data_IF_628630075333
#
_entry.id   IF_628630075333
#
_cell.length_a   1.000
_cell.length_b   1.000
_cell.length_c   1.000
_cell.angle_alpha   90.00
_cell.angle_beta   90.00
_cell.angle_gamma   90.00
#
_symmetry.space_group_name_H-M   'P 1'
#
loop_
_entity.id
_entity.type
_entity.pdbx_description
1 polymer ?
#
# COMPACT_ATOMS: atom_id res chain seq x y z
N UNK A 1 -1.64 -0.35 8.50
CA UNK A 1 -1.89 -0.13 7.26
C UNK A 1 -3.46 -0.54 6.92
N UNK A 2 -4.18 0.20 6.38
CA UNK A 2 -5.01 -0.09 5.82
C UNK A 2 -5.57 -1.03 5.07
N UNK A 3 -6.53 -2.22 4.59
CA UNK A 3 -6.33 -3.08 3.03
C UNK A 3 -6.25 -1.69 1.98
N UNK A 4 -5.96 -1.77 0.70
CA UNK A 4 -5.99 -1.68 -0.56
C UNK A 4 -7.13 -2.03 -0.66
N UNK A 5 -7.93 -3.17 -0.93
CA UNK A 5 -9.63 -3.68 -0.80
C UNK A 5 -10.36 -2.89 -0.43
N UNK A 6 -10.23 -2.58 1.02
CA UNK A 6 -11.40 -2.30 1.67
C UNK A 6 -11.11 -0.56 1.49
N UNK A 7 -10.22 -0.04 0.69
CA UNK A 7 -10.15 1.27 0.83
C UNK A 7 -10.85 1.35 -0.97
N UNK A 8 -9.99 0.42 -1.83
CA UNK A 8 -11.24 0.77 -2.98
C UNK A 8 -12.52 0.56 -2.73
N UNK A 9 -13.09 -0.40 -2.04
CA UNK A 9 -14.76 -1.05 -1.77
C UNK A 9 -15.28 0.32 -1.12
N UNK A 10 -14.42 1.04 -0.35
CA UNK A 10 -15.13 2.13 0.94
C UNK A 10 -14.24 3.22 0.80
N UNK A 11 -14.42 3.59 -0.24
CA UNK A 11 -13.16 5.06 -0.44
C UNK A 11 -14.22 6.27 0.65
N UNK A 12 -15.12 6.35 0.72
CA UNK A 12 -16.25 7.80 1.18
C UNK A 12 -15.95 7.16 2.79
N UNK A 13 -16.05 5.86 3.37
CA UNK A 13 -15.89 5.65 4.54
C UNK A 13 -13.96 6.24 5.32
N UNK A 14 -13.30 5.51 4.25
CA UNK A 14 -12.04 6.36 4.84
C UNK A 14 -11.96 7.67 4.65
N UNK A 15 -12.18 8.40 3.73
CA UNK A 15 -12.63 10.33 3.24
C UNK A 15 -12.75 10.51 4.84
N UNK A 16 -14.28 9.91 5.28
CA UNK A 16 -14.80 10.07 6.58
C UNK A 16 -14.24 9.91 7.93
N UNK A 17 -13.32 8.53 7.86
CA UNK A 17 -12.12 8.66 8.62
C UNK A 17 -11.13 9.71 8.69
N UNK A 18 -10.81 10.38 7.56
CA UNK A 18 -9.59 10.81 7.41
C UNK A 18 -10.59 12.26 8.36
N UNK A 19 -11.44 12.76 7.97
CA UNK A 19 -12.18 13.90 8.71
C UNK A 19 -12.22 13.87 10.13
N UNK A 20 -12.92 12.83 10.69
CA UNK A 20 -13.05 12.54 12.12
C UNK A 20 -11.54 12.20 12.53
N UNK A 21 -10.50 12.35 11.85
CA UNK A 21 -8.81 12.58 12.57
C UNK A 21 -8.60 14.22 12.32
N UNK A 22 -9.42 14.82 11.78
CA UNK A 22 -8.94 16.44 11.31
C UNK A 22 -7.76 16.44 10.41
N UNK A 23 -7.56 15.61 9.27
CA UNK A 23 -6.98 15.22 8.26
C UNK A 23 -6.74 15.82 7.03
N UNK A 24 -7.77 16.63 6.99
CA UNK A 24 -8.37 16.88 5.68
C UNK A 24 -7.54 17.51 4.54
N UNK A 25 -6.21 17.42 4.34
CA UNK A 25 -5.00 17.76 3.41
C UNK A 25 -4.56 16.35 2.88
N UNK A 26 -4.99 15.27 3.65
CA UNK A 26 -4.85 14.12 3.29
C UNK A 26 -6.22 13.23 2.25
N UNK A 27 -7.29 14.03 2.12
CA UNK A 27 -8.68 13.54 1.44
C UNK A 27 -7.76 12.81 -0.12
N UNK A 28 -7.41 13.71 -0.77
CA UNK A 28 -7.17 13.73 -2.04
C UNK A 28 -5.84 12.44 -2.23
N UNK A 29 -5.67 11.98 -1.38
CA UNK A 29 -5.11 10.49 -1.34
C UNK A 29 -5.49 9.40 -1.50
N UNK A 30 -6.69 9.16 -0.93
CA UNK A 30 -7.58 8.23 -1.32
C UNK A 30 -7.52 8.10 -2.65
N UNK A 31 -8.48 8.97 -3.60
CA UNK A 31 -8.52 9.06 -4.87
C UNK A 31 -7.67 8.85 -4.99
N UNK A 32 -6.23 9.24 -5.52
CA UNK A 32 -4.89 8.94 -5.91
C UNK A 32 -4.61 7.67 -5.73
N UNK A 33 -4.50 6.95 -4.47
CA UNK A 33 -4.14 5.34 -4.37
C UNK A 33 -5.07 4.64 -5.52
N UNK A 34 -6.64 4.80 -5.34
CA UNK A 34 -7.75 4.17 -6.30
C UNK A 34 -7.07 4.62 -7.82
N UNK A 35 -6.77 5.40 -8.43
CA UNK A 35 -6.48 5.70 -9.71
C UNK A 35 -5.09 4.71 -9.72
N UNK A 36 -3.78 4.98 -9.08
CA UNK A 36 -2.96 3.87 -9.10
C UNK A 36 -3.15 2.72 -9.19
N UNK A 37 -4.38 2.08 -7.83
CA UNK A 37 -4.45 0.55 -7.70
C UNK A 37 -5.20 0.45 -9.43
N UNK A 38 -5.83 1.38 -9.99
CA UNK A 38 -6.27 0.60 -10.78
C UNK A 38 -5.39 0.14 -12.76
N UNK A 39 -4.53 1.33 -12.42
CA UNK A 39 -2.86 1.51 -13.24
C UNK A 39 -2.39 0.14 -13.06
N UNK A 40 -2.07 -0.20 -11.61
CA UNK A 40 -1.33 -1.38 -11.32
C UNK A 40 -1.79 -2.95 -11.47
N UNK A 41 -3.43 -3.06 -11.42
CA UNK A 41 -4.32 -3.86 -11.49
C UNK A 41 -4.23 -4.52 -13.26
N UNK A 42 -4.35 -3.26 -14.24
CA UNK A 42 -4.29 -3.33 -15.28
C UNK A 42 -2.58 -3.64 -16.39
N UNK A 43 -1.76 -3.07 -15.47
CA UNK A 43 -0.40 -3.58 -15.50
C UNK A 43 -0.06 -4.88 -15.53
N UNK A 44 -0.72 -5.43 -14.26
CA UNK A 44 -0.17 -6.80 -13.92
C UNK A 44 -1.48 -7.69 -14.92
N UNK A 45 -2.79 -7.53 -15.26
CA UNK A 45 -3.69 -8.22 -16.23
C UNK A 45 -2.89 -8.25 -17.87
N UNK A 46 -2.33 -7.32 -17.99
CA UNK A 46 -1.83 -7.15 -19.65
C UNK A 46 -0.25 -7.92 -19.55
N UNK A 47 0.37 -7.99 -18.51
CA UNK A 47 2.06 -9.06 -17.77
C UNK A 47 1.70 -10.61 -18.05
N UNK A 48 0.26 -10.46 -17.19
CA UNK A 48 0.10 -11.80 -17.72
C UNK A 48 -0.51 -12.37 -18.50
N UNK A 49 -1.22 -11.73 -19.74
CA UNK A 49 -1.62 -12.03 -20.67
C UNK A 49 -0.44 -12.35 -21.46
N UNK A 50 0.35 -11.15 -21.41
CA UNK A 50 1.53 -11.74 -22.29
C UNK A 50 2.73 -12.63 -21.80
N UNK A 51 2.62 -13.16 -20.57
CA UNK A 51 3.06 -14.13 -20.23
C UNK A 51 2.64 -15.57 -20.78
N UNK A 52 1.15 -15.74 -20.67
CA UNK A 52 0.22 -16.46 -21.23
C UNK A 52 0.69 -17.08 -22.78
N UNK A 53 0.62 -15.89 -23.70
CA UNK A 53 1.23 -15.60 -24.99
C UNK A 53 2.32 -15.94 -25.93
N UNK A 54 3.39 -15.53 -24.72
CA UNK A 54 4.32 -15.89 -24.39
C UNK A 54 5.02 -17.45 -24.29
N UNK A 55 4.21 -18.65 -23.58
CA UNK A 55 4.32 -19.78 -23.00
C UNK A 55 3.87 -20.41 -24.03
N UNK A 56 2.45 -19.87 -25.07
CA UNK A 56 1.74 -20.81 -26.09
C UNK A 56 2.48 -19.98 -27.63
N UNK A 57 3.31 -19.35 -27.73
CA UNK A 57 4.12 -19.05 -28.87
C UNK A 57 5.14 -19.76 -28.61
N UNK A 58 6.16 -20.05 -27.78
CA UNK A 58 7.10 -21.05 -27.74
C UNK A 58 6.58 -22.37 -27.57
N UNK A 59 5.86 -22.86 -27.68
CA UNK A 59 5.21 -24.48 -27.96
C UNK A 59 4.67 -24.69 -29.59
N UNK A 60 4.07 -23.09 -30.10
CA UNK A 60 4.18 -23.50 -31.60
C UNK A 60 5.37 -23.12 -32.42
N UNK A 61 6.64 -22.47 -31.94
CA UNK A 61 7.71 -22.27 -32.58
C UNK A 61 8.38 -23.72 -32.71
N UNK A 62 8.15 -24.77 -31.06
CA UNK A 62 8.99 -25.91 -30.88
C UNK A 62 8.16 -26.67 -32.50
N UNK A 63 6.91 -27.03 -32.44
CA UNK A 63 6.15 -27.51 -33.72
C UNK A 63 6.27 -26.95 -34.66
N UNK A 64 6.85 -26.06 -34.98
CA UNK A 64 6.82 -25.25 -36.75
C UNK A 64 8.17 -25.85 -37.30
N UNK A 65 8.92 -26.12 -35.73
CA UNK A 65 10.77 -26.23 -36.05
C UNK A 65 10.33 -27.92 -36.36
N UNK A 66 9.95 -29.01 -35.69
CA UNK A 66 9.26 -29.58 -35.85
C UNK A 66 8.81 -30.53 -37.43
N UNK A 67 8.09 -29.03 -37.67
CA UNK A 67 7.70 -29.28 -38.95
C UNK A 67 8.46 -28.94 -40.49
N UNK A 68 9.48 -28.32 -39.90
CA UNK A 68 10.51 -27.61 -41.10
C UNK A 68 10.58 -26.40 -41.37
N UNK A 69 9.32 -25.82 -40.88
CA UNK A 69 8.15 -24.24 -41.48
C UNK A 69 9.29 -23.34 -40.39
N UNK A 70 10.95 -22.86 -40.87
CA UNK A 70 11.60 -22.20 -40.49
C UNK A 70 11.20 -20.57 -40.54
N UNK A 71 10.95 -20.46 -41.65
CA UNK A 71 10.42 -19.00 -42.30
C UNK A 71 9.23 -18.77 -40.82
N UNK A 72 8.49 -19.28 -40.40
CA UNK A 72 7.06 -18.97 -39.88
C UNK A 72 7.77 -19.23 -38.46
N UNK A 73 8.47 -19.88 -37.83
CA UNK A 73 9.29 -20.33 -36.91
C UNK A 73 9.62 -18.56 -36.59
N UNK A 74 10.37 -18.09 -37.34
CA UNK A 74 11.24 -16.80 -37.38
C UNK A 74 10.39 -15.42 -36.97
N UNK A 75 9.34 -15.99 -37.88
CA UNK A 75 8.58 -14.74 -37.49
C UNK A 75 7.63 -14.89 -35.97
N UNK A 76 6.83 -16.16 -35.27
CA UNK A 76 6.57 -16.17 -34.49
C UNK A 76 7.62 -16.02 -32.62
N UNK A 77 9.40 -16.22 -33.66
CA UNK A 77 10.11 -15.72 -32.38
C UNK A 77 10.32 -14.40 -32.22
N UNK A 78 10.28 -13.00 -33.25
CA UNK A 78 10.05 -11.98 -33.72
C UNK A 78 8.53 -11.33 -32.51
N UNK A 79 7.94 -11.74 -32.60
CA UNK A 79 6.45 -11.43 -31.90
C UNK A 79 7.17 -11.79 -30.31
N UNK A 80 7.90 -12.93 -30.00
CA UNK A 80 8.18 -13.42 -28.70
C UNK A 80 8.63 -12.40 -28.12
N UNK A 81 10.02 -11.85 -29.01
CA UNK A 81 10.84 -10.80 -28.87
C UNK A 81 10.15 -9.30 -28.44
N UNK A 82 9.57 -9.19 -28.71
CA UNK A 82 8.61 -7.70 -28.78
C UNK A 82 7.72 -7.79 -27.60
N UNK A 83 7.00 -9.01 -27.43
CA UNK A 83 6.51 -9.20 -26.39
C UNK A 83 7.54 -9.33 -24.70
N UNK A 84 8.51 -9.85 -24.97
CA UNK A 84 9.27 -9.99 -23.88
C UNK A 84 10.13 -8.23 -23.76
N UNK A 85 10.18 -7.50 -24.33
CA UNK A 85 10.12 -5.51 -24.36
C UNK A 85 9.04 -5.35 -23.36
N UNK A 86 7.90 -5.87 -24.16
CA UNK A 86 6.72 -4.64 -23.81
C UNK A 86 6.54 -5.61 -21.79
N UNK A 87 6.68 -6.94 -22.02
CA UNK A 87 6.66 -7.14 -20.36
C UNK A 87 7.47 -7.01 -19.45
N UNK A 88 8.81 -6.33 -19.87
CA UNK A 88 9.68 -6.12 -19.01
C UNK A 88 9.85 -4.50 -18.56
N UNK A 89 8.67 -3.88 -19.64
CA UNK A 89 8.79 -2.17 -19.32
C UNK A 89 6.72 -2.35 -18.69
N UNK A 90 6.06 -3.46 -18.28
CA UNK A 90 5.24 -3.36 -17.39
C UNK A 90 5.52 -4.15 -16.06
N UNK A 91 6.68 -4.71 -15.75
CA UNK A 91 7.61 -5.37 -14.89
C UNK A 91 7.62 -4.18 -14.18
N UNK A 92 8.65 -3.29 -14.80
CA UNK A 92 9.16 -2.21 -14.32
C UNK A 92 7.74 -1.03 -13.31
N UNK A 93 7.00 -0.79 -14.37
CA UNK A 93 5.84 -0.15 -14.05
C UNK A 93 4.64 -0.84 -12.97
N UNK A 94 4.87 -1.76 -12.95
CA UNK A 94 4.73 -2.58 -11.84
C UNK A 94 5.00 -2.39 -10.80
N UNK A 95 6.61 -2.24 -10.53
CA UNK A 95 7.09 -2.50 -9.13
C UNK A 95 7.10 -1.00 -9.04
N UNK A 96 7.12 0.26 -10.10
CA UNK A 96 6.88 1.50 -9.59
C UNK A 96 5.31 1.98 -8.85
N UNK A 97 4.73 1.54 -9.45
CA UNK A 97 3.41 1.80 -9.24
C UNK A 97 2.57 1.45 -7.63
N UNK A 98 3.46 0.03 -7.31
CA UNK A 98 3.53 -0.87 -5.72
C UNK A 98 4.13 0.16 -4.78
N UNK A 99 5.49 0.50 -5.13
CA UNK A 99 6.01 1.05 -4.52
C UNK A 99 5.23 3.05 -4.09
N UNK A 100 4.66 3.23 -5.31
CA UNK A 100 3.95 4.81 -4.92
C UNK A 100 2.77 4.26 -3.89
N UNK A 101 1.87 3.35 -4.20
CA UNK A 101 0.23 3.04 -3.60
C UNK A 101 1.28 2.81 -1.99
N UNK A 102 2.29 2.43 -1.58
CA UNK A 102 2.77 1.78 -0.46
C UNK A 102 2.91 2.99 -0.07
N UNK A 103 3.63 3.64 -0.42
CA UNK A 103 4.24 5.14 -0.05
C UNK A 103 3.18 6.14 0.93
N UNK A 104 2.08 6.12 -0.32
CA UNK A 104 1.13 6.80 0.12
C UNK A 104 -0.03 5.96 1.54
N UNK A 105 -0.29 5.06 0.87
CA UNK A 105 -1.16 3.99 2.33
C UNK A 105 -0.61 4.18 3.61
N UNK A 106 0.93 4.04 3.79
CA UNK A 106 1.48 4.57 4.74
C UNK A 106 1.09 5.96 5.25
N UNK A 107 0.95 7.01 4.38
CA UNK A 107 0.17 7.99 5.51
C UNK A 107 -1.18 8.31 5.86
N UNK A 108 -1.96 7.28 4.75
CA UNK A 108 -3.43 7.27 4.95
C UNK A 108 -3.29 6.63 6.65
N UNK A 109 -4.46 7.39 7.57
CA UNK A 109 -4.38 6.77 9.15
C UNK A 109 -5.44 5.72 9.08
N UNK A 110 -5.79 5.12 9.83
CA UNK A 110 -5.85 3.70 10.22
C UNK A 110 -7.57 3.79 10.50
N UNK A 111 -8.63 3.01 10.72
CA UNK A 111 -9.78 3.51 10.96
C UNK A 111 -9.81 3.85 12.13
N UNK A 112 -10.84 4.38 12.89
CA UNK A 112 -11.45 4.54 14.42
C UNK A 112 -11.84 3.73 14.41
N UNK A 113 -11.94 2.83 15.64
CA UNK A 113 -13.08 2.11 16.21
C UNK A 113 -14.29 2.94 16.39
N UNK A 114 -15.74 2.21 16.54
CA UNK A 114 -16.69 3.01 16.22
C UNK A 114 -16.80 3.54 17.72
N UNK A 115 -16.26 3.00 18.98
CA UNK A 115 -16.54 2.88 20.57
C UNK A 115 -15.26 4.47 20.58
N UNK A 116 -14.54 4.70 19.99
CA UNK A 116 -13.42 5.14 20.77
C UNK A 116 -14.11 6.96 19.85
N UNK A 117 -14.18 8.05 20.60
CA UNK A 117 -14.65 9.48 21.15
C UNK A 117 -14.04 10.35 20.13
N UNK A 118 -14.67 11.24 18.72
CA UNK A 118 -13.75 11.76 18.01
C UNK A 118 -13.45 12.92 18.57
N UNK A 119 -12.59 13.33 18.85
CA UNK A 119 -11.79 14.51 19.75
C UNK A 119 -10.51 15.21 18.87
N UNK A 120 -9.96 16.75 19.34
CA UNK A 120 -9.13 17.06 18.45
C UNK A 120 -7.71 16.52 19.17
N UNK A 121 -8.14 16.51 20.65
CA UNK A 121 -6.84 16.23 21.72
C UNK A 121 -7.52 15.72 22.58
N UNK A 122 -6.11 15.74 23.53
CA UNK A 122 -6.56 14.89 25.21
C UNK A 122 -7.83 15.40 25.85
N UNK A 123 -7.65 16.61 25.82
CA UNK A 123 -9.12 17.32 26.62
C UNK A 123 -10.61 16.79 26.29
N UNK A 124 -10.44 16.12 25.10
CA UNK A 124 -12.21 15.67 24.47
C UNK A 124 -12.29 14.18 24.99
N UNK A 125 -11.04 14.17 26.05
CA UNK A 125 -10.58 12.34 25.98
C UNK A 125 -12.17 11.88 26.95
N UNK A 126 -12.59 10.93 26.96
CA UNK A 126 -13.80 10.35 27.61
C UNK A 126 -12.95 9.28 28.73
N UNK A 127 -12.90 9.54 30.37
CA UNK A 127 -12.77 8.52 30.87
C UNK A 127 -13.92 7.69 30.87
N UNK A 128 -13.61 6.23 30.97
CA UNK A 128 -14.32 5.35 30.61
C UNK A 128 -14.33 4.58 32.35
N UNK A 129 -13.02 4.13 32.92
CA UNK A 129 -12.92 3.96 34.01
C UNK A 129 -11.67 4.19 34.89
N UNK A 130 -12.24 4.36 36.47
CA UNK A 130 -11.05 4.91 36.95
C UNK A 130 -10.68 3.75 38.03
N UNK A 131 -9.98 3.48 38.21
CA UNK A 131 -8.92 2.19 39.04
C UNK A 131 -8.25 3.08 40.13
N UNK A 132 -8.85 2.60 41.05
CA UNK A 132 -8.09 3.44 42.53
C UNK A 132 -7.62 4.61 42.26
N UNK A 133 -7.40 5.62 43.23
CA UNK A 133 -7.00 6.96 43.65
C UNK A 133 -5.49 7.35 43.62
N UNK A 134 -4.91 8.40 42.44
CA UNK A 134 -3.44 8.76 42.21
C UNK A 134 -3.09 8.94 44.08
N UNK A 135 -2.06 8.25 44.65
CA UNK A 135 -1.56 9.14 45.45
C UNK A 135 -0.60 10.01 44.89
N UNK A 136 -0.80 11.74 44.72
CA UNK A 136 0.13 12.39 44.63
C UNK A 136 0.52 13.11 45.92
N UNK A 137 2.34 12.42 46.22
CA UNK A 137 3.12 13.19 47.13
C UNK A 137 3.13 14.59 47.27
N UNK A 138 3.63 15.25 48.33
CA UNK A 138 4.23 16.35 48.75
C UNK A 138 5.37 17.18 48.55
N UNK A 139 6.18 16.15 47.65
CA UNK A 139 7.33 17.09 46.99
C UNK A 139 7.21 16.70 45.33
N UNK A 140 7.89 17.46 44.88
CA UNK A 140 7.73 17.70 43.57
C UNK A 140 8.65 16.52 42.75
N UNK A 141 7.71 15.88 41.63
CA UNK A 141 8.59 14.43 40.62
C UNK A 141 9.31 14.83 39.79
N UNK A 142 10.05 14.86 39.56
CA UNK A 142 10.98 15.21 38.31
C UNK A 142 10.66 13.99 37.26
N UNK A 143 10.73 14.81 36.14
CA UNK A 143 10.55 14.25 34.49
C UNK A 143 11.29 12.74 35.00
N UNK A 144 10.10 11.51 33.71
CA UNK A 144 11.54 10.60 33.56
C UNK A 144 12.79 11.31 33.13
N UNK A 145 13.01 11.61 32.26
CA UNK A 145 13.80 12.61 31.29
C UNK A 145 15.35 12.99 32.64
N UNK A 146 14.73 13.67 33.41
CA UNK A 146 15.53 14.23 34.88
C UNK A 146 16.23 12.83 35.45
N UNK A 147 15.08 11.98 35.35
CA UNK A 147 15.35 10.85 36.44
C UNK A 147 16.90 9.86 35.41
N UNK A 148 16.48 9.57 34.04
CA UNK A 148 17.15 9.02 33.47
C UNK A 148 18.82 9.62 33.27
N UNK A 149 18.62 11.25 33.62
CA UNK A 149 20.19 11.91 33.60
C UNK A 149 20.64 11.84 34.52
N UNK A 150 20.17 11.97 35.77
CA UNK A 150 20.76 11.36 37.13
C UNK A 150 21.09 9.84 37.39
N UNK A 151 20.75 9.04 37.01
CA UNK A 151 20.87 8.00 36.58
C UNK A 151 21.80 7.92 36.41
N UNK A 152 21.95 8.20 34.83
CA UNK A 152 22.88 7.72 34.09
C UNK A 152 23.01 6.47 33.12
N UNK A 153 21.51 5.93 33.01
CA UNK A 153 21.10 4.87 32.61
C UNK A 153 21.80 5.11 30.99
N UNK A 154 21.62 5.91 30.11
CA UNK A 154 21.85 6.48 28.93
C UNK A 154 23.17 6.33 28.30
N UNK A 155 24.15 5.98 29.37
CA UNK A 155 25.05 5.89 29.18
C UNK A 155 25.87 4.34 28.95
#
# INVERSE_FOLDING_TARGET
MIDIKFLRENPEAVKQNIKNKFQDAKLPLVDEVIELDKEHRAAITEADGLRADRNRLSKEIGALMAKGEREKAEETKKKVTESAKRLEELEKREAELEEKIKSIMMVIPNIIDPSVPIGKDDSENVELERFGEPKVPDFEIPYHTDIMELSLIHI
#
